data_IF_190637183402
#
_entry.id   IF_190637183402
#
_cell.length_a   1.000
_cell.length_b   1.000
_cell.length_c   1.000
_cell.angle_alpha   90.00
_cell.angle_beta   90.00
_cell.angle_gamma   90.00
#
_symmetry.space_group_name_H-M   'P 1'
#
loop_
_entity.id
_entity.type
_entity.pdbx_description
1 polymer ?
#
# COMPACT_ATOMS: atom_id res chain seq x y z
N UNK A 1 -30.60 -8.21 4.21
CA UNK A 1 -29.05 -7.84 4.55
C UNK A 1 -28.24 -8.79 4.60
N UNK A 2 -26.92 -9.00 3.20
CA UNK A 2 -26.38 -9.38 3.09
C UNK A 2 -25.23 -10.14 3.86
N UNK A 3 -24.51 -11.50 4.60
CA UNK A 3 -24.27 -11.95 5.15
C UNK A 3 -23.01 -11.43 5.26
N UNK A 4 -22.32 -11.13 6.84
CA UNK A 4 -21.17 -10.79 6.72
C UNK A 4 -20.25 -11.59 6.53
N UNK A 5 -18.98 -11.44 5.67
CA UNK A 5 -18.08 -11.78 5.23
C UNK A 5 -16.94 -12.26 6.17
N UNK A 6 -16.54 -13.75 6.48
CA UNK A 6 -16.20 -13.71 7.84
C UNK A 6 -14.60 -13.20 7.32
N UNK A 7 -14.69 -12.27 7.49
CA UNK A 7 -12.52 -12.07 7.29
C UNK A 7 -11.64 -11.90 8.62
N UNK A 8 -10.66 -13.03 8.57
CA UNK A 8 -9.54 -13.62 8.94
C UNK A 8 -8.55 -12.85 8.93
N UNK A 9 -7.73 -12.96 9.75
CA UNK A 9 -6.24 -12.73 9.84
C UNK A 9 -5.83 -14.06 8.95
N UNK A 10 -4.89 -14.37 7.85
CA UNK A 10 -3.99 -15.33 7.36
C UNK A 10 -2.74 -14.85 7.75
N UNK A 11 -2.42 -16.14 6.81
CA UNK A 11 -0.62 -16.58 7.06
C UNK A 11 -0.31 -16.31 5.88
N UNK A 12 0.37 -15.46 5.49
CA UNK A 12 0.78 -14.69 4.38
C UNK A 12 2.22 -16.10 3.78
N UNK A 13 2.37 -16.91 4.23
CA UNK A 13 3.71 -18.01 4.13
C UNK A 13 2.91 -18.81 3.63
N UNK A 14 1.46 -18.93 3.80
CA UNK A 14 0.78 -19.78 2.46
C UNK A 14 0.07 -18.83 1.33
N UNK A 15 1.06 -18.16 0.38
CA UNK A 15 0.36 -17.14 -0.30
C UNK A 15 1.97 -17.76 -1.24
N UNK A 16 0.95 -18.47 -2.60
CA UNK A 16 1.51 -18.77 -3.35
C UNK A 16 1.48 -17.58 -4.64
N UNK A 17 2.40 -17.20 -5.95
CA UNK A 17 2.51 -16.74 -6.98
C UNK A 17 1.51 -17.04 -7.86
N UNK A 18 0.92 -16.03 -8.57
CA UNK A 18 -0.75 -16.31 -9.25
C UNK A 18 -1.39 -16.08 -8.27
N UNK A 19 -1.73 -16.54 -6.89
CA UNK A 19 -2.35 -15.86 -6.11
C UNK A 19 -3.29 -14.15 -6.30
N UNK A 20 -4.60 -14.66 -6.78
CA UNK A 20 -5.74 -13.04 -6.10
C UNK A 20 -5.53 -12.41 -5.07
N UNK A 21 -5.65 -11.50 -4.79
CA UNK A 21 -5.43 -10.35 -3.96
C UNK A 21 -6.19 -8.96 -4.45
N UNK A 22 -6.94 -8.48 -3.41
CA UNK A 22 -7.77 -7.00 -3.67
C UNK A 22 -6.99 -6.51 -2.66
N UNK A 23 -6.51 -5.14 -2.93
CA UNK A 23 -6.22 -4.06 -2.02
C UNK A 23 -7.22 -2.70 -2.31
N UNK A 24 -7.69 -2.35 -0.40
CA UNK A 24 -8.46 -1.33 -0.58
C UNK A 24 -7.72 -0.50 -0.03
N UNK A 25 -8.21 0.81 -0.38
CA UNK A 25 -7.51 2.03 -0.09
C UNK A 25 -8.50 3.16 -0.18
N UNK A 26 -7.77 4.57 -0.20
CA UNK A 26 -8.79 5.79 0.22
C UNK A 26 -7.63 6.83 -0.82
N UNK A 27 -7.48 6.80 -2.13
CA UNK A 27 -6.92 7.68 -2.95
C UNK A 27 -7.51 9.23 -2.87
N UNK A 28 -7.29 10.31 -2.53
CA UNK A 28 -7.66 11.47 -2.72
C UNK A 28 -9.09 11.37 -1.93
N UNK A 29 -9.68 10.55 -0.57
CA UNK A 29 -10.78 10.65 0.45
C UNK A 29 -11.87 9.29 -0.71
N UNK A 30 -11.73 8.91 -1.30
CA UNK A 30 -12.69 8.00 -2.08
C UNK A 30 -11.99 6.30 -2.18
N UNK A 31 -13.00 5.92 -1.38
CA UNK A 31 -12.97 4.34 -1.37
C UNK A 31 -12.69 3.59 -2.36
N UNK A 32 -11.73 2.35 -2.77
CA UNK A 32 -10.96 2.18 -3.80
C UNK A 32 -10.71 0.70 -3.74
N UNK A 33 -11.00 -0.10 -4.26
CA UNK A 33 -10.44 -1.49 -4.40
C UNK A 33 -9.79 -2.24 -5.83
N UNK A 34 -8.89 -2.54 -5.81
CA UNK A 34 -7.79 -3.08 -6.89
C UNK A 34 -7.85 -4.49 -6.89
N UNK A 35 -8.21 -5.77 -7.93
CA UNK A 35 -7.78 -6.36 -7.93
C UNK A 35 -6.66 -6.78 -8.39
N UNK A 36 -5.27 -7.42 -7.80
CA UNK A 36 -4.15 -7.77 -8.59
C UNK A 36 -3.59 -9.35 -8.43
N UNK A 37 -2.48 -9.72 -9.21
CA UNK A 37 -1.61 -11.02 -9.35
C UNK A 37 -0.77 -11.25 -7.93
N UNK A 38 -0.36 -11.96 -7.36
CA UNK A 38 0.93 -12.02 -6.44
C UNK A 38 2.09 -12.28 -7.69
N UNK A 39 3.21 -11.83 -7.54
CA UNK A 39 4.14 -11.95 -8.52
C UNK A 39 5.50 -12.07 -8.13
N UNK A 40 6.09 -11.80 -6.86
CA UNK A 40 7.01 -12.28 -5.77
C UNK A 40 6.54 -12.81 -4.53
N UNK A 41 7.53 -13.23 -4.14
CA UNK A 41 6.85 -13.85 -2.61
C UNK A 41 8.67 -13.34 -1.95
N UNK A 42 8.26 -13.09 -0.74
CA UNK A 42 9.65 -12.51 0.91
C UNK A 42 10.81 -11.53 -0.44
N UNK A 43 10.19 -10.80 -1.31
CA UNK A 43 10.65 -9.98 -1.76
C UNK A 43 11.83 -8.99 -0.70
N UNK A 44 11.49 -9.12 0.36
CA UNK A 44 12.63 -8.32 1.35
C UNK A 44 13.07 -8.83 2.77
N UNK A 45 13.29 -10.71 2.52
CA UNK A 45 13.54 -11.49 3.73
C UNK A 45 12.35 -11.45 5.16
N UNK A 46 11.74 -10.64 4.78
CA UNK A 46 10.77 -10.76 6.16
C UNK A 46 9.19 -11.02 5.99
N UNK A 47 9.06 -12.16 4.86
CA UNK A 47 7.82 -12.60 4.34
C UNK A 47 6.46 -11.08 3.43
N UNK A 48 7.46 -10.04 2.70
CA UNK A 48 6.30 -9.47 1.69
C UNK A 48 6.20 -9.83 0.89
N UNK A 49 5.12 -9.26 -0.12
CA UNK A 49 5.10 -9.97 -1.31
C UNK A 49 4.88 -8.77 -2.45
N UNK A 50 4.91 -9.13 -3.64
CA UNK A 50 4.78 -8.28 -4.29
C UNK A 50 3.19 -8.62 -5.53
N UNK A 51 2.58 -7.52 -5.67
CA UNK A 51 1.38 -7.50 -6.83
C UNK A 51 1.65 -6.86 -7.85
N UNK A 52 0.91 -7.00 -8.88
CA UNK A 52 0.72 -5.85 -9.81
C UNK A 52 -0.32 -5.32 -9.71
N UNK A 53 -0.70 -4.63 -8.76
CA UNK A 53 -1.70 -4.02 -8.31
C UNK A 53 -1.26 -2.37 -8.73
N UNK A 54 -2.40 -1.59 -9.47
CA UNK A 54 -2.20 0.24 -9.84
C UNK A 54 -2.26 0.68 -8.09
N UNK A 55 -1.15 0.95 -7.83
CA UNK A 55 -0.92 1.56 -6.37
C UNK A 55 -0.35 3.29 -6.61
N UNK A 56 -1.44 3.97 -6.01
CA UNK A 56 -0.87 5.41 -5.43
C UNK A 56 -0.77 5.65 -3.72
N UNK A 57 -0.71 6.64 -3.15
CA UNK A 57 -0.53 6.64 -2.24
C UNK A 57 -1.92 7.01 -1.34
N UNK A 58 -2.52 6.75 -1.52
CA UNK A 58 -3.73 6.82 -1.06
C UNK A 58 -4.39 5.11 -1.00
N UNK A 59 -3.39 3.92 -1.49
CA UNK A 59 -3.42 2.50 -1.16
C UNK A 59 -2.66 2.37 0.07
N UNK A 60 -1.58 2.88 0.55
CA UNK A 60 -0.63 2.69 1.53
C UNK A 60 -1.33 3.02 2.83
N UNK A 61 -0.55 1.77 3.85
CA UNK A 61 -1.50 0.91 4.79
C UNK A 61 -2.80 0.40 4.59
N UNK A 62 -2.97 0.53 3.46
CA UNK A 62 -4.62 -0.06 2.97
C UNK A 62 -4.59 -1.93 2.83
N UNK A 63 -5.65 -2.55 3.29
CA UNK A 63 -5.88 -3.42 3.30
C UNK A 63 -5.80 -4.34 2.18
N UNK A 64 -5.18 -5.25 2.55
CA UNK A 64 -4.94 -6.43 1.29
C UNK A 64 -5.49 -7.76 2.12
N UNK A 65 -5.98 -8.29 1.10
CA UNK A 65 -7.10 -9.77 0.85
C UNK A 65 -6.76 -10.66 0.03
N UNK A 66 -6.46 -11.93 0.26
CA UNK A 66 -6.07 -12.86 -0.66
C UNK A 66 -6.85 -14.16 -0.54
N UNK A 67 -7.20 -14.34 -1.40
CA UNK A 67 -8.05 -16.36 -1.40
C UNK A 67 -7.25 -17.34 -1.02
N UNK A 68 -7.15 -17.89 0.15
CA UNK A 68 -6.85 -19.28 0.28
C UNK A 68 -7.58 -20.01 -0.04
N UNK A 69 -6.83 -20.75 -1.09
CA UNK A 69 -7.76 -22.25 -1.62
C UNK A 69 -7.89 -23.47 -1.35
N UNK A 70 -7.00 -23.70 -0.24
CA UNK A 70 -7.29 -24.38 0.68
C UNK A 70 -8.23 -24.51 1.82
N UNK A 71 -8.75 -23.17 2.36
CA UNK A 71 -9.81 -23.09 3.49
C UNK A 71 -11.05 -22.47 3.04
N UNK A 72 -11.08 -22.35 1.43
CA UNK A 72 -11.72 -21.55 0.55
C UNK A 72 -12.29 -20.44 1.01
N UNK A 73 -11.61 -19.61 1.59
CA UNK A 73 -12.26 -18.11 2.24
C UNK A 73 -11.08 -16.85 2.22
N UNK A 74 -11.47 -15.71 1.73
CA UNK A 74 -11.05 -14.58 1.78
C UNK A 74 -10.37 -14.29 3.39
N UNK A 75 -8.90 -13.95 3.26
CA UNK A 75 -8.07 -13.58 4.51
C UNK A 75 -7.22 -12.37 4.28
N UNK A 76 -7.25 -11.60 5.34
CA UNK A 76 -5.80 -10.44 5.22
C UNK A 76 -4.73 -11.18 5.22
N UNK A 77 -4.20 -10.76 4.52
CA UNK A 77 -2.58 -11.24 4.03
C UNK A 77 -1.53 -10.29 4.22
N UNK A 78 -1.92 -8.96 4.08
CA UNK A 78 -1.15 -7.72 4.71
C UNK A 78 -1.58 -6.64 4.04
N UNK A 79 -0.74 -5.78 4.26
CA UNK A 79 -1.35 -4.14 4.24
C UNK A 79 -0.28 -3.52 2.80
N UNK A 80 -1.15 -3.38 1.82
CA UNK A 80 -0.60 -2.25 1.13
C UNK A 80 0.63 -1.29 0.97
N UNK A 81 1.86 -1.61 0.83
CA UNK A 81 2.82 -0.11 1.27
C UNK A 81 3.82 0.24 -0.53
N UNK A 82 3.79 1.31 -0.42
CA UNK A 82 4.24 2.26 -1.50
C UNK A 82 5.14 1.28 -2.32
N UNK A 83 4.71 1.49 -3.82
CA UNK A 83 5.52 1.18 -5.23
C UNK A 83 7.14 1.58 -4.60
N UNK A 84 8.12 0.97 -5.06
CA UNK A 84 9.29 1.48 -5.61
C UNK A 84 8.92 3.02 -5.97
N UNK A 85 9.93 3.47 -5.93
CA UNK A 85 9.84 5.18 -6.62
C UNK A 85 11.20 5.17 -7.09
N UNK A 86 11.25 5.89 -8.37
CA UNK A 86 12.93 6.40 -8.73
C UNK A 86 12.77 7.99 -8.91
N UNK A 87 14.02 8.44 -8.56
CA UNK A 87 14.42 9.63 -8.06
C UNK A 87 14.76 10.02 -9.74
N UNK A 88 14.01 11.29 -10.30
CA UNK A 88 14.56 12.09 -11.51
C UNK A 88 14.76 14.01 -10.73
N UNK A 89 15.99 13.90 -11.53
CA UNK A 89 16.51 15.62 -11.36
C UNK A 89 16.03 16.08 -12.42
N UNK A 90 14.98 17.29 -12.22
CA UNK A 90 14.64 18.05 -13.34
C UNK A 90 14.81 19.34 -12.79
N UNK A 91 14.77 20.27 -13.94
CA UNK A 91 14.85 21.80 -13.94
C UNK A 91 13.77 22.27 -14.03
N UNK A 92 13.41 23.29 -12.59
CA UNK A 92 12.43 23.56 -12.37
C UNK A 92 12.72 25.19 -12.38
N UNK A 93 11.33 26.17 -12.56
CA UNK A 93 11.84 27.35 -12.51
C UNK A 93 12.20 28.16 -10.95
N UNK A 94 12.63 28.56 -10.59
CA UNK A 94 12.55 29.88 -9.49
C UNK A 94 10.52 30.04 -9.01
N UNK A 95 10.39 29.28 -8.19
CA UNK A 95 8.91 28.96 -7.91
C UNK A 95 8.64 30.42 -7.79
N UNK A 96 7.61 30.41 -8.95
CA UNK A 96 6.93 32.27 -9.32
C UNK A 96 5.94 32.60 -8.53
N UNK A 97 5.60 33.23 -7.37
CA UNK A 97 4.68 33.44 -6.23
C UNK A 97 3.32 33.69 -7.07
N UNK A 98 2.26 32.68 -6.89
CA UNK A 98 1.08 33.09 -7.74
C UNK A 98 0.64 32.64 -9.26
N UNK A 99 1.83 31.98 -9.90
CA UNK A 99 1.78 31.41 -11.08
C UNK A 99 1.46 29.50 -10.26
N UNK A 100 0.38 29.78 -10.59
CA UNK A 100 -0.52 28.12 -10.25
C UNK A 100 -0.41 26.87 -11.21
N UNK A 101 -0.30 27.65 -12.45
CA UNK A 101 -1.33 27.34 -13.76
C UNK A 101 0.12 27.23 -15.16
N UNK A 102 -0.27 26.15 -15.49
CA UNK A 102 0.76 26.32 -17.01
C UNK A 102 0.60 27.71 -17.87
N UNK A 103 1.79 27.96 -18.34
CA UNK A 103 1.37 29.16 -19.67
C UNK A 103 2.11 28.82 -20.28
N UNK A 104 1.09 27.80 -21.58
CA UNK A 104 2.46 28.05 -22.84
C UNK A 104 3.04 28.81 -23.45
N UNK A 105 2.69 29.91 -23.26
CA UNK A 105 3.16 30.91 -24.02
C UNK A 105 3.69 32.00 -23.71
N UNK A 106 4.37 32.08 -22.76
CA UNK A 106 5.10 32.78 -21.43
C UNK A 106 6.24 32.25 -21.76
N UNK A 107 7.18 32.63 -22.28
CA UNK A 107 8.71 32.07 -21.81
C UNK A 107 9.37 31.95 -21.09
N UNK A 108 10.03 31.58 -20.53
CA UNK A 108 10.83 30.91 -18.96
C UNK A 108 11.69 31.93 -19.08
N UNK A 109 11.89 33.15 -18.36
CA UNK A 109 13.19 34.18 -18.44
C UNK A 109 13.98 34.50 -17.10
N UNK A 110 13.53 33.22 -16.00
CA UNK A 110 14.04 33.50 -14.85
C UNK A 110 15.21 32.32 -14.49
N UNK A 111 15.96 32.05 -12.79
CA UNK A 111 17.17 31.20 -12.97
C UNK A 111 16.12 29.99 -12.64
N UNK A 112 16.61 28.90 -13.62
CA UNK A 112 16.32 27.79 -13.19
C UNK A 112 16.96 27.00 -11.69
N UNK A 113 16.42 26.19 -10.80
CA UNK A 113 16.94 25.10 -10.11
C UNK A 113 16.58 23.50 -10.41
N UNK A 114 17.49 22.84 -9.96
CA UNK A 114 17.41 21.47 -9.87
C UNK A 114 16.92 21.40 -8.92
N UNK A 115 15.34 20.29 -9.23
CA UNK A 115 14.67 19.70 -8.23
C UNK A 115 14.71 17.87 -8.34
N UNK A 116 14.38 17.75 -6.99
CA UNK A 116 14.29 16.26 -6.87
C UNK A 116 13.06 15.77 -6.74
N UNK A 117 12.57 15.03 -8.12
CA UNK A 117 11.03 14.29 -8.34
C UNK A 117 10.87 13.11 -7.77
N UNK A 118 10.06 12.86 -7.10
CA UNK A 118 9.97 11.12 -6.81
C UNK A 118 8.71 10.48 -8.02
N UNK A 119 9.33 9.64 -8.56
CA UNK A 119 8.40 9.16 -9.72
C UNK A 119 7.66 7.41 -9.22
N UNK A 120 6.42 7.49 -8.82
CA UNK A 120 6.04 5.79 -8.46
C UNK A 120 6.26 5.04 -9.54
N UNK A 121 7.07 3.85 -9.26
CA UNK A 121 7.08 2.59 -10.46
C UNK A 121 5.26 1.95 -10.29
N UNK A 122 4.26 2.67 -10.77
CA UNK A 122 3.28 1.85 -11.30
C UNK A 122 2.83 0.30 -11.83
N UNK A 123 2.10 0.09 -10.67
CA UNK A 123 2.13 -1.62 -11.70
C UNK A 123 3.23 -2.49 -10.43
N UNK A 124 3.64 -2.44 -9.63
CA UNK A 124 4.48 -2.63 -8.42
C UNK A 124 4.09 -2.34 -7.40
N UNK A 125 3.54 -3.28 -6.33
CA UNK A 125 3.01 -3.02 -4.76
C UNK A 125 3.82 -3.95 -4.28
N UNK A 126 4.13 -3.37 -3.24
CA UNK A 126 4.68 -4.32 -1.99
C UNK A 126 3.57 -4.19 -1.07
N UNK A 127 3.26 -5.74 -0.17
CA UNK A 127 2.87 -5.72 0.56
C UNK A 127 3.26 -5.94 2.15
N UNK A 128 3.18 -5.30 3.00
CA UNK A 128 3.81 -5.87 4.26
C UNK A 128 2.99 -6.96 4.89
N UNK A 129 3.58 -8.13 5.47
CA UNK A 129 2.61 -9.01 5.40
C UNK A 129 1.85 -8.89 6.91
N UNK A 130 0.89 -10.07 7.31
CA UNK A 130 -0.11 -9.89 8.23
C UNK A 130 0.74 -10.41 9.55
N UNK A 131 1.65 -11.06 9.43
CA UNK A 131 2.54 -11.24 11.08
C UNK A 131 3.23 -9.75 11.28
N UNK A 132 3.75 -9.03 10.34
CA UNK A 132 3.76 -7.80 10.55
C UNK A 132 3.18 -7.07 11.84
N UNK A 133 1.75 -7.37 11.49
CA UNK A 133 1.02 -6.59 12.01
C UNK A 133 0.62 -7.48 13.80
N UNK A 134 0.42 -8.27 13.06
CA UNK A 134 0.18 -9.77 14.18
C UNK A 134 1.65 -9.29 15.82
N UNK A 135 2.70 -9.40 15.53
CA UNK A 135 3.90 -8.92 15.64
C UNK A 135 3.77 -7.42 16.14
N UNK A 136 3.65 -6.97 15.60
CA UNK A 136 3.04 -5.46 16.33
C UNK A 136 2.36 -5.45 17.50
N UNK A 137 0.87 -5.81 17.40
CA UNK A 137 0.18 -5.89 18.44
C UNK A 137 0.40 -6.79 19.65
N UNK A 138 1.32 -7.95 19.18
CA UNK A 138 1.50 -9.17 20.28
C UNK A 138 2.77 -8.95 21.32
N UNK A 139 3.94 -7.32 20.88
CA UNK A 139 4.66 -7.08 21.30
C UNK A 139 4.19 -5.56 22.47
N UNK A 140 3.42 -4.84 21.97
CA UNK A 140 2.42 -3.70 22.60
C UNK A 140 1.18 -4.25 23.22
N UNK A 141 0.64 -5.22 23.57
CA UNK A 141 -0.66 -6.13 23.59
C UNK A 141 -0.63 -5.42 25.17
N UNK A 142 -0.02 -5.74 26.29
CA UNK A 142 0.16 -4.66 27.88
C UNK A 142 -0.24 -3.55 27.83
N UNK A 143 0.26 -2.63 26.64
CA UNK A 143 0.47 -1.14 27.03
C UNK A 143 -0.86 -0.76 26.05
N UNK A 144 -1.36 -1.38 24.83
CA UNK A 144 -2.28 -1.24 24.21
C UNK A 144 -3.68 -1.67 24.95
N UNK A 145 -3.75 -3.03 25.57
CA UNK A 145 -4.75 -3.58 26.67
C UNK A 145 -4.72 -2.12 27.86
N UNK A 146 -3.70 -1.50 27.84
CA UNK A 146 -4.02 -0.27 29.32
C UNK A 146 -4.04 0.91 28.87
N UNK A 147 -4.12 1.03 27.36
CA UNK A 147 -4.57 2.60 26.37
C UNK A 147 -6.20 1.91 26.31
N UNK A 148 -6.77 1.19 26.69
CA UNK A 148 -8.07 0.62 26.37
C UNK A 148 -8.94 0.48 24.94
N UNK A 149 -7.52 -0.38 24.10
CA UNK A 149 -7.90 -0.65 22.68
C UNK A 149 -8.37 -2.10 22.78
N UNK A 150 -9.39 -3.09 22.66
CA UNK A 150 -10.19 -3.90 22.25
C UNK A 150 -8.83 -5.08 20.94
N UNK A 151 -8.82 -6.38 21.71
CA UNK A 151 -7.83 -7.00 20.76
C UNK A 151 -8.58 -8.17 20.70
N UNK A 152 -9.91 -8.50 21.21
CA UNK A 152 -10.61 -10.01 21.01
C UNK A 152 -10.47 -10.58 19.44
N UNK A 153 -10.14 -9.37 18.15
CA UNK A 153 -10.80 -9.74 17.12
C UNK A 153 -9.49 -10.45 16.97
N UNK A 154 -8.42 -11.05 17.44
CA UNK A 154 -7.53 -11.57 17.26
C UNK A 154 -7.27 -13.27 17.54
N UNK A 155 -8.48 -13.36 18.36
CA UNK A 155 -9.03 -14.63 18.88
C UNK A 155 -9.82 -15.45 17.84
#
# INVERSE_FOLDING_TARGET
KPPALPIRIGDSREITEGNRAWVFGFPIGYMMMTEALVNGLNVDRRGSFMLDAVFNPGFSGGLTLTFNVSRQQFEVSGFGRSAPSSTQLILTPAGIPGIDKYAPMEPYTDKVFVQQRSELAYGLTFVTPSEALLKLINENKDKLINEGYDLNFLE
#
